data_IF_204756522350
#
_entry.id   IF_204756522350
#
_cell.length_a   1.000
_cell.length_b   1.000
_cell.length_c   1.000
_cell.angle_alpha   90.00
_cell.angle_beta   90.00
_cell.angle_gamma   90.00
#
_symmetry.space_group_name_H-M   'P 1'
#
loop_
_entity.id
_entity.type
_entity.pdbx_description
1 polymer ?
#
# COMPACT_ATOMS: atom_id res chain seq x y z
N UNK A 1 -1.17 13.49 -16.77
CA UNK A 1 -0.77 13.66 -15.78
C UNK A 1 -0.47 11.87 -15.50
N UNK A 2 0.54 11.43 -15.06
CA UNK A 2 0.60 10.10 -15.24
C UNK A 2 0.55 9.51 -13.53
N UNK A 3 -0.38 8.98 -12.81
CA UNK A 3 -0.44 8.17 -11.67
C UNK A 3 -0.21 6.57 -11.55
N UNK A 4 1.00 6.59 -10.81
CA UNK A 4 1.56 5.45 -11.01
C UNK A 4 1.86 4.88 -9.40
N UNK A 5 1.65 3.31 -9.73
CA UNK A 5 1.55 2.47 -8.67
C UNK A 5 2.59 1.56 -8.47
N UNK A 6 3.50 2.33 -7.79
CA UNK A 6 4.89 1.41 -7.96
C UNK A 6 4.69 0.37 -6.66
N UNK A 7 4.22 -0.31 -6.22
CA UNK A 7 4.11 -1.43 -5.04
C UNK A 7 2.96 -2.31 -5.28
N UNK A 8 3.47 -3.62 -4.23
CA UNK A 8 2.13 -4.79 -4.17
C UNK A 8 1.59 -4.38 -2.90
N UNK A 9 0.15 -4.26 -2.85
CA UNK A 9 -0.32 -5.10 -2.53
C UNK A 9 -1.54 -5.93 -3.14
N UNK A 10 -1.59 -7.22 -3.55
CA UNK A 10 -2.45 -8.12 -4.16
C UNK A 10 -3.36 -7.16 -5.07
N UNK A 11 -4.14 -6.31 -4.10
CA UNK A 11 -5.82 -5.69 -4.38
C UNK A 11 -5.32 -4.50 -5.18
N UNK A 12 -6.56 -4.37 -5.54
CA UNK A 12 -7.05 -2.71 -6.56
C UNK A 12 -6.82 -1.87 -5.86
N UNK A 13 -6.33 -0.44 -5.73
CA UNK A 13 -6.59 1.00 -4.83
C UNK A 13 -7.70 1.58 -5.49
N UNK A 14 -7.84 2.76 -4.91
CA UNK A 14 -9.01 3.66 -5.71
C UNK A 14 -8.22 4.30 -5.01
N UNK A 15 -7.56 5.53 -6.05
CA UNK A 15 -7.37 7.22 -5.87
C UNK A 15 -8.50 8.39 -6.72
N UNK A 16 -9.13 8.94 -5.34
CA UNK A 16 -9.68 10.09 -5.83
C UNK A 16 -8.93 11.14 -5.99
N UNK A 17 -8.92 11.95 -7.42
CA UNK A 17 -8.01 13.26 -7.56
C UNK A 17 -9.70 14.09 -8.45
N UNK A 18 -9.92 14.79 -7.41
CA UNK A 18 -11.13 16.29 -7.48
C UNK A 18 -12.18 15.00 -7.32
N UNK A 19 -12.84 14.47 -6.79
CA UNK A 19 -13.48 13.38 -6.99
C UNK A 19 -13.91 12.03 -8.15
N UNK A 20 -12.81 12.42 -8.97
CA UNK A 20 -12.63 11.23 -10.29
C UNK A 20 -11.77 10.28 -9.10
N UNK A 21 -12.77 9.25 -9.38
CA UNK A 21 -12.06 7.80 -8.99
C UNK A 21 -11.44 7.13 -10.09
N UNK A 22 -10.37 6.30 -9.66
CA UNK A 22 -9.60 5.81 -10.85
C UNK A 22 -8.78 4.40 -9.95
N UNK A 23 -9.35 3.54 -10.50
CA UNK A 23 -8.52 2.13 -9.89
C UNK A 23 -7.13 1.90 -10.64
N UNK A 24 -6.49 1.93 -9.57
CA UNK A 24 -5.10 1.12 -9.78
C UNK A 24 -4.72 0.02 -9.45
N UNK A 25 -4.24 -0.86 -10.64
CA UNK A 25 -3.52 -2.25 -10.31
C UNK A 25 -2.56 -2.24 -9.88
N UNK A 26 -2.04 -3.45 -9.22
CA UNK A 26 -0.66 -3.18 -8.66
C UNK A 26 0.56 -3.57 -9.66
N UNK A 27 1.51 -2.82 -9.65
CA UNK A 27 2.57 -1.89 -10.98
C UNK A 27 2.34 -1.08 -12.11
N UNK A 28 0.96 -0.59 -11.98
CA UNK A 28 -0.03 -0.19 -12.92
C UNK A 28 0.35 1.38 -12.88
N UNK A 29 0.31 1.98 -14.02
CA UNK A 29 0.24 3.15 -14.63
C UNK A 29 -1.02 4.24 -15.25
N UNK A 30 -1.63 4.58 -15.18
CA UNK A 30 -2.88 5.32 -15.90
C UNK A 30 -2.58 6.69 -16.16
N UNK A 31 -2.36 6.92 -17.13
CA UNK A 31 -2.76 8.36 -17.54
C UNK A 31 -4.15 8.87 -17.99
N UNK A 32 -3.90 10.27 -17.45
CA UNK A 32 -5.08 10.90 -16.77
C UNK A 32 -4.74 12.29 -17.25
N UNK A 33 -6.24 13.22 -17.90
CA UNK A 33 -6.29 14.64 -18.32
C UNK A 33 -6.06 15.05 -16.93
N UNK A 34 -5.50 16.23 -16.74
CA UNK A 34 -5.23 17.25 -15.14
C UNK A 34 -6.37 18.39 -16.08
N UNK A 35 -7.78 18.08 -14.71
CA UNK A 35 -8.23 19.63 -15.20
C UNK A 35 -8.09 21.19 -13.92
N UNK A 36 -7.50 22.10 -14.50
CA UNK A 36 -7.06 22.97 -13.79
C UNK A 36 -7.67 22.72 -12.42
N UNK A 37 -7.05 23.32 -11.28
CA UNK A 37 -7.42 23.50 -10.47
C UNK A 37 -6.17 24.53 -9.80
N UNK A 38 -6.44 25.23 -8.75
CA UNK A 38 -5.40 25.52 -7.68
C UNK A 38 -5.18 24.79 -6.76
N UNK A 39 -5.35 23.74 -6.20
CA UNK A 39 -5.28 22.93 -5.49
C UNK A 39 -5.90 21.50 -6.15
N UNK A 40 -5.34 20.33 -5.69
CA UNK A 40 -5.64 19.12 -5.97
C UNK A 40 -5.45 18.24 -4.61
N UNK A 41 -6.75 17.55 -4.57
CA UNK A 41 -6.63 16.36 -3.07
C UNK A 41 -6.70 14.98 -3.88
N UNK A 42 -5.65 14.63 -3.69
CA UNK A 42 -5.47 13.56 -3.63
C UNK A 42 -5.97 12.27 -2.38
N UNK A 43 -6.63 11.56 -2.65
CA UNK A 43 -7.34 10.66 -1.46
C UNK A 43 -7.08 9.40 -2.10
N UNK A 44 -6.57 8.19 -1.53
CA UNK A 44 -6.30 7.05 -1.74
C UNK A 44 -7.58 6.13 -0.73
N UNK A 45 -8.01 5.16 -1.38
CA UNK A 45 -9.16 4.34 -0.44
C UNK A 45 -8.68 2.76 -0.92
N UNK A 46 -8.61 2.31 -0.27
CA UNK A 46 -7.67 1.06 -0.02
C UNK A 46 -9.00 -0.11 0.82
N UNK A 47 -9.09 -1.53 0.45
CA UNK A 47 -9.88 -2.00 0.92
C UNK A 47 -9.23 -2.65 2.19
N UNK A 48 -7.95 -2.64 2.47
CA UNK A 48 -6.80 -3.10 3.32
C UNK A 48 -6.47 -1.83 4.80
N UNK A 49 -7.65 -0.24 4.63
CA UNK A 49 -7.60 0.81 5.56
C UNK A 49 -8.40 1.23 5.56
N UNK A 50 -9.08 1.33 6.55
CA UNK A 50 -10.07 1.98 7.44
C UNK A 50 -10.26 3.40 7.15
N UNK A 51 -9.22 3.85 7.21
CA UNK A 51 -9.14 4.97 7.13
C UNK A 51 -8.50 5.74 5.69
N UNK A 52 -8.89 7.03 5.53
CA UNK A 52 -8.47 7.07 3.91
C UNK A 52 -7.12 8.10 3.64
N UNK A 53 -6.26 7.70 2.95
CA UNK A 53 -4.83 8.55 3.24
C UNK A 53 -5.08 9.60 2.13
N UNK A 54 -4.98 10.87 2.81
CA UNK A 54 -5.40 12.28 1.73
C UNK A 54 -4.08 12.92 1.66
N UNK A 55 -4.19 13.71 0.33
CA UNK A 55 -2.58 14.80 0.54
C UNK A 55 -3.23 15.79 -0.82
N UNK A 56 -3.11 17.20 0.08
CA UNK A 56 -3.35 18.13 -1.38
C UNK A 56 -2.14 18.80 -1.37
N UNK A 57 -1.98 19.28 -2.86
CA UNK A 57 -0.92 19.49 -3.99
C UNK A 57 -1.52 20.51 -4.53
N UNK A 58 -0.88 21.75 -4.90
CA UNK A 58 -1.19 22.81 -5.39
C UNK A 58 -0.36 23.22 -7.01
N UNK A 59 0.93 21.93 -6.74
CA UNK A 59 1.63 22.66 -8.21
C UNK A 59 1.16 21.51 -9.50
N UNK A 60 0.57 20.61 -9.08
CA UNK A 60 0.45 19.74 -10.26
C UNK A 60 0.45 20.56 -11.61
N UNK A 61 1.17 19.66 -12.42
CA UNK A 61 1.03 19.75 -14.05
C UNK A 61 0.90 18.45 -14.87
N UNK A 62 0.76 18.90 -16.13
CA UNK A 62 -0.07 17.90 -16.94
C UNK A 62 1.07 16.64 -17.40
N UNK A 63 2.39 16.84 -16.97
CA UNK A 63 3.13 16.07 -17.09
C UNK A 63 4.16 15.63 -15.73
N UNK A 64 3.48 15.77 -14.69
CA UNK A 64 3.64 15.66 -13.32
C UNK A 64 3.67 13.82 -12.74
N UNK A 65 4.18 13.65 -12.32
CA UNK A 65 3.91 11.88 -12.27
C UNK A 65 3.54 12.07 -10.92
N UNK A 66 2.09 11.16 -10.44
CA UNK A 66 2.11 11.45 -9.00
C UNK A 66 2.72 9.76 -8.86
N UNK A 67 3.47 9.38 -7.81
CA UNK A 67 3.99 8.01 -7.65
C UNK A 67 3.40 8.03 -6.02
N UNK A 68 2.78 6.35 -5.93
CA UNK A 68 2.17 5.92 -4.57
C UNK A 68 2.91 4.98 -4.47
N UNK A 69 3.22 5.01 -2.90
CA UNK A 69 4.31 3.86 -2.10
C UNK A 69 3.79 3.71 -0.81
N UNK A 70 3.83 2.33 -0.76
CA UNK A 70 3.96 2.26 0.74
C UNK A 70 4.65 2.20 1.85
N UNK A 71 4.67 2.45 2.75
CA UNK A 71 5.70 2.49 4.33
C UNK A 71 6.37 0.93 4.15
N UNK A 72 5.93 -0.38 4.21
CA UNK A 72 6.21 -1.63 4.10
C UNK A 72 6.79 -1.82 3.02
N UNK A 73 7.90 -2.70 2.62
CA UNK A 73 8.16 -2.73 1.29
C UNK A 73 8.33 -3.98 0.79
N UNK A 74 7.94 -3.94 -0.15
CA UNK A 74 7.08 -5.69 -0.81
C UNK A 74 8.46 -6.95 -0.50
N UNK A 75 9.46 -6.64 -0.55
CA UNK A 75 10.44 -7.40 0.26
C UNK A 75 10.18 -7.81 1.65
N UNK A 76 9.24 -7.37 2.51
CA UNK A 76 8.88 -7.39 3.56
C UNK A 76 8.04 -8.66 3.74
N UNK A 77 6.69 -7.90 2.38
CA UNK A 77 5.87 -9.17 2.48
C UNK A 77 6.36 -10.37 1.74
N UNK A 78 7.17 -10.74 1.14
CA UNK A 78 7.83 -11.76 0.33
C UNK A 78 8.63 -12.35 1.40
N UNK A 79 9.90 -11.72 1.63
CA UNK A 79 10.62 -12.44 2.80
C UNK A 79 9.74 -13.24 3.79
N UNK A 80 8.85 -12.56 4.64
CA UNK A 80 8.08 -12.70 6.06
C UNK A 80 7.38 -13.80 5.81
N UNK A 81 6.40 -13.29 5.02
CA UNK A 81 5.13 -14.36 4.35
C UNK A 81 6.34 -15.56 3.69
N UNK A 82 6.92 -15.86 2.94
CA UNK A 82 7.83 -17.26 2.83
C UNK A 82 8.00 -17.98 3.96
N UNK A 83 8.95 -17.20 5.04
CA UNK A 83 9.33 -17.97 6.15
C UNK A 83 8.08 -18.18 6.92
N UNK A 84 7.33 -17.74 6.96
CA UNK A 84 5.85 -18.19 7.65
C UNK A 84 5.09 -19.19 7.17
N UNK A 85 4.86 -19.06 5.56
CA UNK A 85 4.52 -20.48 4.80
C UNK A 85 5.72 -21.82 5.29
N UNK A 86 7.02 -21.30 5.37
CA UNK A 86 7.75 -22.53 5.44
C UNK A 86 7.60 -23.13 6.79
N UNK A 87 7.78 -22.08 7.80
CA UNK A 87 7.17 -22.33 9.32
C UNK A 87 5.42 -23.02 9.24
N UNK A 88 4.97 -23.18 8.69
CA UNK A 88 3.57 -23.12 8.63
C UNK A 88 3.62 -24.86 8.07
N UNK A 89 4.47 -24.63 7.08
CA UNK A 89 4.81 -26.56 6.84
C UNK A 89 5.51 -27.22 7.73
N UNK A 90 6.44 -27.30 8.22
CA UNK A 90 6.94 -27.55 9.29
C UNK A 90 6.65 -27.73 10.64
N UNK A 91 5.22 -26.48 10.75
CA UNK A 91 4.07 -27.08 12.02
C UNK A 91 3.73 -28.21 12.03
N UNK A 92 2.80 -28.12 10.58
CA UNK A 92 1.93 -29.06 10.08
C UNK A 92 2.59 -30.55 10.04
N UNK A 93 4.38 -30.46 9.81
CA UNK A 93 4.97 -31.67 9.80
C UNK A 93 5.10 -32.14 11.47
N UNK A 94 4.59 -31.22 12.31
CA UNK A 94 4.89 -31.52 14.27
C UNK A 94 6.46 -31.29 14.34
N UNK A 95 7.43 -30.56 13.36
CA UNK A 95 8.51 -30.49 13.38
C UNK A 95 9.09 -29.14 14.08
N UNK A 96 7.71 -28.21 14.21
CA UNK A 96 8.20 -26.77 15.21
C UNK A 96 6.84 -26.90 16.11
N UNK A 97 7.03 -26.18 17.78
CA UNK A 97 6.56 -26.14 18.65
C UNK A 97 5.57 -25.17 18.27
N UNK A 98 4.18 -24.78 18.92
CA UNK A 98 3.24 -24.39 18.88
C UNK A 98 3.93 -22.47 19.16
N UNK A 99 4.55 -23.42 20.01
CA UNK A 99 5.03 -21.28 20.54
C UNK A 99 6.23 -20.66 19.64
N UNK A 100 6.84 -21.69 19.02
CA UNK A 100 7.59 -20.96 17.73
C UNK A 100 7.14 -20.42 16.44
N UNK A 101 6.12 -21.37 16.31
CA UNK A 101 4.95 -20.96 15.06
C UNK A 101 3.84 -19.58 14.99
N UNK A 102 3.83 -19.50 16.73
CA UNK A 102 3.03 -17.98 16.74
C UNK A 102 3.84 -16.59 16.90
N UNK A 103 5.06 -17.08 17.48
CA UNK A 103 6.01 -15.92 17.52
C UNK A 103 6.33 -15.71 16.25
N UNK A 104 6.74 -16.01 15.07
CA UNK A 104 6.95 -15.83 13.89
C UNK A 104 5.92 -15.45 13.32
N UNK A 105 4.29 -15.96 13.34
CA UNK A 105 2.79 -15.26 12.71
C UNK A 105 2.81 -14.12 13.31
N UNK A 106 3.13 -13.75 14.60
CA UNK A 106 2.80 -12.63 15.55
C UNK A 106 3.86 -11.49 15.21
N UNK A 107 4.85 -11.77 14.58
CA UNK A 107 6.71 -11.26 13.78
C UNK A 107 5.79 -10.46 12.51
N UNK A 108 5.39 -11.40 12.06
CA UNK A 108 4.52 -11.18 10.28
C UNK A 108 3.37 -9.94 10.36
N UNK A 109 2.48 -10.38 11.67
CA UNK A 109 1.30 -9.91 11.48
C UNK A 109 1.49 -8.32 12.26
N UNK A 110 2.25 -8.14 12.91
CA UNK A 110 2.57 -7.04 14.36
C UNK A 110 2.56 -5.73 13.41
N UNK A 111 4.27 -5.86 12.45
CA UNK A 111 4.53 -4.52 11.41
C UNK A 111 2.84 -4.46 10.81
N UNK A 112 2.45 -4.82 10.14
CA UNK A 112 1.01 -4.81 9.06
C UNK A 112 0.34 -4.54 10.13
N UNK A 113 -0.44 -5.00 11.06
CA UNK A 113 -1.69 -3.95 12.31
C UNK A 113 -1.09 -3.09 12.25
N UNK A 114 0.28 -2.77 12.84
CA UNK A 114 1.27 -1.36 13.08
C UNK A 114 0.82 -0.33 12.45
N UNK A 115 1.03 -0.56 11.16
CA UNK A 115 1.32 0.59 10.00
C UNK A 115 -0.37 0.66 9.66
N UNK A 116 -0.91 -0.46 9.35
CA UNK A 116 -3.17 -0.37 8.77
C UNK A 116 -3.47 0.34 9.58
N UNK A 117 -3.19 0.18 11.19
CA UNK A 117 -4.31 1.08 12.43
C UNK A 117 -3.61 2.00 13.17
N UNK A 118 -2.45 2.03 13.28
CA UNK A 118 -1.66 3.21 14.02
C UNK A 118 -1.07 4.11 13.11
N UNK A 119 -0.55 3.72 12.20
CA UNK A 119 0.38 4.81 11.31
C UNK A 119 -0.22 4.81 10.01
N UNK A 120 -1.81 4.32 10.07
CA UNK A 120 -2.64 4.55 8.45
C UNK A 120 -2.29 5.86 7.81
N UNK A 121 -2.09 6.88 8.23
CA UNK A 121 -1.55 8.26 7.63
C UNK A 121 -0.30 8.12 6.75
N UNK A 122 0.63 7.28 7.70
CA UNK A 122 1.49 6.64 6.93
C UNK A 122 1.95 5.56 5.83
N UNK A 123 0.64 5.13 5.60
CA UNK A 123 0.36 3.62 5.13
C UNK A 123 1.12 3.92 3.49
N UNK A 124 0.38 4.98 2.98
CA UNK A 124 0.82 5.37 1.29
C UNK A 124 1.62 6.32 1.78
N UNK A 125 2.46 6.80 1.12
CA UNK A 125 3.61 7.65 1.04
C UNK A 125 2.98 8.45 -0.65
N UNK A 126 2.15 10.05 -0.80
CA UNK A 126 2.08 10.42 -2.41
C UNK A 126 3.70 10.97 -2.37
N UNK A 127 3.81 10.79 -3.82
CA UNK A 127 5.66 11.49 -3.55
C UNK A 127 4.71 11.99 -5.44
N UNK A 128 4.77 13.41 -5.58
CA UNK A 128 4.64 14.11 -7.16
C UNK A 128 6.22 14.51 -7.91
N UNK A 129 6.17 13.95 -8.49
CA UNK A 129 7.40 14.56 -9.76
C UNK A 129 7.43 15.06 -10.54
#
# INVERSE_FOLDING_TARGET
MILCRNIFPLLRIFVSINDKKISLAPGGSVEMPLEKSDYYVIEIVSPLLLKKNSKTVSDLHENSVIEIKTSLPDSYYLLMGGVSLVICVLFFLQMVPAIIFGMVLLLYIFPIVYHTFVKADEYFSICVK
#
